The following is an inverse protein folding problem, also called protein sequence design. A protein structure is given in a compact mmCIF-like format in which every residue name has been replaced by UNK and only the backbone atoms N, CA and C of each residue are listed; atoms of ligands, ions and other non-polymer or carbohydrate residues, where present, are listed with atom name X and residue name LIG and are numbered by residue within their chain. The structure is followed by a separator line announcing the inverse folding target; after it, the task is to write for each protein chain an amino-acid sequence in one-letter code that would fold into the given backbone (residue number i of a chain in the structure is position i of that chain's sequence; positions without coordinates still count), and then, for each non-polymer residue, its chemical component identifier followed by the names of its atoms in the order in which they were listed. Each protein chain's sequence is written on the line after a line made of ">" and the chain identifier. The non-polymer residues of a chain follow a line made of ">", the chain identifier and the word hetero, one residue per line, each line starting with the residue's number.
data_IF_626104080502
#
_entry.id   IF_626104080502
#
_cell.length_a   1.000
_cell.length_b   1.000
_cell.length_c   1.000
_cell.angle_alpha   90.00
_cell.angle_beta   90.00
_cell.angle_gamma   90.00
#
_symmetry.space_group_name_H-M   'P 1'
#
loop_
_entity.id
_entity.type
_entity.pdbx_description
1 polymer ?
#
# COMPACT_ATOMS: atom_id res chain seq x y z
N UNK A 1 33.83 6.87 18.89
CA UNK A 1 32.75 6.96 19.47
C UNK A 1 31.60 7.03 18.53
N UNK A 2 31.51 7.83 17.93
CA UNK A 2 30.18 8.11 16.95
C UNK A 2 29.75 6.92 15.77
N UNK A 3 30.98 6.23 15.39
CA UNK A 3 31.01 5.15 14.62
C UNK A 3 30.21 3.76 15.58
N UNK A 4 30.43 3.89 16.39
CA UNK A 4 29.93 2.15 16.92
C UNK A 4 28.52 2.69 17.68
N UNK A 5 28.27 4.12 18.23
CA UNK A 5 26.68 4.63 18.52
C UNK A 5 26.25 4.61 16.73
N UNK A 6 26.15 4.53 15.90
CA UNK A 6 25.70 4.97 14.46
C UNK A 6 25.32 3.78 14.06
N UNK A 7 26.20 2.38 14.35
CA UNK A 7 26.26 1.06 14.38
C UNK A 7 24.95 0.50 14.92
N UNK A 8 24.64 0.75 16.41
CA UNK A 8 24.05 0.43 17.18
C UNK A 8 22.53 1.24 16.51
N UNK A 9 22.31 2.18 16.57
CA UNK A 9 21.64 2.87 15.84
C UNK A 9 20.37 2.42 14.92
N UNK A 10 21.62 2.14 13.58
CA UNK A 10 20.73 1.71 12.75
C UNK A 10 20.18 -0.08 12.78
N UNK A 11 21.18 -0.82 14.05
CA UNK A 11 20.62 -1.71 14.06
C UNK A 11 19.35 -1.89 14.43
N UNK A 12 19.21 -1.53 15.69
CA UNK A 12 17.91 -0.64 16.59
C UNK A 12 16.64 -0.20 15.69
N UNK A 13 17.38 0.41 14.37
CA UNK A 13 16.45 0.94 13.29
C UNK A 13 15.48 -0.41 12.57
N UNK A 14 16.50 -1.11 12.56
CA UNK A 14 16.02 -2.13 11.78
C UNK A 14 15.48 -3.07 12.32
N UNK A 15 15.67 -3.41 13.60
CA UNK A 15 14.44 -4.02 14.38
C UNK A 15 13.11 -4.00 14.60
N UNK A 16 12.88 -2.54 14.91
CA UNK A 16 12.09 -1.62 15.13
C UNK A 16 10.82 -1.40 14.16
N UNK A 17 11.67 -1.38 12.76
CA UNK A 17 11.16 -1.22 11.36
C UNK A 17 9.58 -1.86 11.18
N UNK A 18 8.53 -1.08 11.12
CA UNK A 18 7.36 -1.48 11.04
C UNK A 18 6.81 -1.10 9.04
N UNK A 19 6.32 -1.76 8.94
CA UNK A 19 6.05 -1.25 7.09
C UNK A 19 4.66 -0.74 7.67
N UNK A 20 4.75 0.68 6.99
CA UNK A 20 3.78 1.26 6.64
C UNK A 20 2.98 1.38 5.66
N UNK A 21 1.35 1.44 6.02
CA UNK A 21 0.80 1.18 4.85
C UNK A 21 -0.55 1.81 4.94
N UNK A 22 -0.68 2.11 3.78
CA UNK A 22 -1.67 3.22 3.19
C UNK A 22 -2.89 2.41 2.77
N UNK A 23 -4.29 2.76 3.95
CA UNK A 23 -5.79 2.18 2.85
C UNK A 23 -5.94 3.16 2.72
N UNK A 24 -6.25 3.72 1.30
CA UNK A 24 -7.22 4.77 0.59
C UNK A 24 -8.48 3.64 -0.09
N UNK A 25 -9.55 5.22 0.18
CA UNK A 25 -10.87 4.44 -0.31
C UNK A 25 -10.79 5.82 -1.51
N UNK A 26 -10.69 5.46 -2.95
CA UNK A 26 -11.12 6.95 -4.37
C UNK A 26 -12.03 6.77 -4.19
N UNK A 27 -12.79 8.15 -4.98
CA UNK A 27 -13.75 8.14 -5.71
C UNK A 27 -14.81 8.70 -4.86
N UNK A 28 -16.18 8.11 -5.25
CA UNK A 28 -17.20 8.56 -4.29
C UNK A 28 -18.40 7.79 -3.57
N UNK A 29 -17.59 6.44 -3.67
CA UNK A 29 -17.92 5.13 -2.85
C UNK A 29 -17.44 5.05 -1.70
N UNK A 30 -18.96 5.11 -0.48
CA UNK A 30 -19.70 5.11 0.22
C UNK A 30 -19.36 3.83 1.33
N UNK A 31 -18.67 2.91 0.45
CA UNK A 31 -18.84 1.57 1.18
C UNK A 31 -17.62 1.19 1.86
N UNK A 32 -16.85 1.76 3.05
CA UNK A 32 -15.74 2.23 3.58
C UNK A 32 -15.49 0.42 4.81
N UNK A 33 -16.27 -0.13 4.65
CA UNK A 33 -16.39 -1.40 5.84
C UNK A 33 -14.91 -2.15 5.48
N UNK A 34 -15.13 -2.74 4.34
CA UNK A 34 -14.16 -3.57 3.84
C UNK A 34 -12.65 -2.86 4.20
N UNK A 35 -12.30 -1.47 3.88
CA UNK A 35 -11.13 -0.83 3.22
C UNK A 35 -11.10 -1.11 5.34
N UNK A 36 -11.78 -0.85 6.08
CA UNK A 36 -11.78 -0.48 7.59
C UNK A 36 -11.29 -2.34 7.99
N UNK A 37 -12.18 -3.02 7.53
CA UNK A 37 -11.54 -4.49 7.79
C UNK A 37 -10.29 -5.06 8.09
N UNK A 38 -9.38 -4.21 6.54
CA UNK A 38 -8.15 -4.98 5.92
C UNK A 38 -7.68 -3.96 7.27
N UNK A 39 -7.90 -2.32 7.32
CA UNK A 39 -6.80 -2.19 8.10
C UNK A 39 -6.44 -2.46 9.18
N UNK A 40 -7.77 -2.78 9.99
CA UNK A 40 -7.48 -3.42 11.52
C UNK A 40 -6.67 -4.54 11.12
N UNK A 41 -6.80 -5.80 10.12
CA UNK A 41 -6.22 -6.52 9.68
C UNK A 41 -4.86 -6.58 10.00
N UNK A 42 -4.19 -5.34 8.98
CA UNK A 42 -2.99 -5.30 9.04
C UNK A 42 -1.96 -5.00 10.30
N UNK A 43 -3.46 -4.05 10.93
CA UNK A 43 -2.47 -3.05 12.49
C UNK A 43 -2.41 -4.60 13.08
N UNK A 44 -3.75 -5.26 13.63
CA UNK A 44 -2.98 -6.53 14.17
C UNK A 44 -1.80 -7.25 14.11
N UNK A 45 -1.36 -6.99 12.91
CA UNK A 45 -0.19 -8.15 12.39
C UNK A 45 1.05 -7.71 12.44
N UNK A 46 0.92 -6.18 13.44
CA UNK A 46 2.10 -5.10 13.97
C UNK A 46 2.77 -3.88 12.74
N UNK A 47 1.81 -3.59 11.84
CA UNK A 47 1.92 -2.84 10.67
C UNK A 47 1.62 -1.55 10.93
N UNK A 48 1.78 -0.94 10.67
CA UNK A 48 1.98 0.89 11.13
C UNK A 48 0.74 0.98 9.56
N UNK A 49 -0.59 1.46 10.10
CA UNK A 49 -1.60 1.11 9.21
C UNK A 49 -2.59 2.77 9.08
N UNK A 50 -2.38 3.83 7.78
CA UNK A 50 -2.94 5.00 7.86
C UNK A 50 -4.10 4.78 6.89
N UNK A 51 -5.14 5.08 7.63
CA UNK A 51 -6.99 5.09 6.82
C UNK A 51 -7.02 6.67 6.65
N UNK A 52 -6.95 6.45 4.99
CA UNK A 52 -7.23 7.91 4.55
C UNK A 52 -8.55 8.60 5.20
N UNK A 53 -9.33 7.53 5.02
CA UNK A 53 -11.03 7.90 4.93
C UNK A 53 -11.55 8.13 3.57
N UNK A 54 -12.62 8.28 3.44
CA UNK A 54 -14.01 8.21 1.62
C UNK A 54 -13.33 9.23 1.28
N UNK A 55 -13.56 8.86 -0.42
CA UNK A 55 -13.71 10.14 -1.31
C UNK A 55 -12.55 10.73 -1.39
N UNK A 56 -11.17 9.88 -1.25
CA UNK A 56 -9.94 10.14 -1.95
C UNK A 56 -9.80 10.55 -3.04
N UNK A 57 -8.97 11.41 -3.91
CA UNK A 57 -8.54 11.41 -4.70
C UNK A 57 -7.17 10.99 -5.55
N UNK A 58 -7.04 10.44 -6.47
CA UNK A 58 -5.50 10.17 -6.69
C UNK A 58 -4.32 11.09 -6.34
N UNK A 59 -4.61 12.10 -6.94
CA UNK A 59 -3.33 13.43 -5.73
C UNK A 59 -3.17 13.26 -4.25
N UNK A 60 -4.54 13.13 -3.66
CA UNK A 60 -4.73 13.02 -2.52
C UNK A 60 -3.77 11.45 -1.97
N UNK A 61 -4.24 10.94 -2.85
CA UNK A 61 -3.62 9.19 -2.18
C UNK A 61 -2.27 9.62 -2.21
N UNK A 62 -1.59 9.65 -3.20
CA UNK A 62 -0.21 9.75 -3.14
C UNK A 62 0.46 11.05 -2.33
N UNK A 63 0.07 12.17 -2.71
CA UNK A 63 0.52 13.03 -1.05
C UNK A 63 0.56 12.69 0.11
N UNK A 64 -0.77 12.17 0.62
CA UNK A 64 -0.67 11.33 1.77
C UNK A 64 0.46 10.08 1.61
N UNK A 65 0.49 9.67 0.81
CA UNK A 65 1.86 8.42 0.86
C UNK A 65 3.22 8.84 0.99
N UNK A 66 3.45 9.91 0.57
CA UNK A 66 4.57 10.51 0.59
C UNK A 66 4.90 11.49 2.08
N UNK A 67 4.07 11.97 2.54
CA UNK A 67 3.94 12.55 3.28
C UNK A 67 4.36 11.77 4.83
N UNK A 68 3.57 10.42 4.43
CA UNK A 68 3.73 9.18 5.50
C UNK A 68 4.87 8.42 5.51
N UNK A 69 5.41 8.49 4.08
CA UNK A 69 6.70 7.42 3.86
C UNK A 69 5.89 6.42 4.35
N UNK A 70 5.06 5.83 3.24
CA UNK A 70 4.65 4.32 3.40
C UNK A 70 5.42 3.58 2.31
N UNK A 71 5.57 2.08 2.39
CA UNK A 71 5.83 0.87 1.84
C UNK A 71 4.74 0.56 0.76
N UNK A 72 3.47 0.53 1.30
CA UNK A 72 2.33 0.09 0.84
C UNK A 72 1.07 0.80 0.52
N UNK A 73 0.68 0.46 -0.73
CA UNK A 73 -0.52 1.39 -0.64
C UNK A 73 -1.73 0.65 -1.04
N UNK A 74 -2.84 0.49 -0.38
CA UNK A 74 -4.11 -0.28 -0.89
C UNK A 74 -4.87 0.34 -0.67
N UNK A 75 -5.76 0.01 -2.62
CA UNK A 75 -6.51 0.93 -2.81
C UNK A 75 -7.54 -0.51 -2.74
N UNK A 76 -8.49 0.61 -2.13
CA UNK A 76 -10.17 -0.59 -1.70
C UNK A 76 -11.44 0.56 -3.31
N UNK A 77 -11.40 -0.58 -3.92
CA UNK A 77 -12.20 0.51 -4.99
C UNK A 77 -13.68 -1.05 -5.43
N UNK A 78 -14.69 -0.71 -4.57
CA UNK A 78 -15.89 -1.21 -5.23
C UNK A 78 -16.62 -0.55 -6.11
N UNK A 79 -16.58 0.71 -6.64
CA UNK A 79 -17.28 1.82 -8.00
C UNK A 79 -16.68 0.89 -9.22
N UNK A 80 -16.48 -0.05 -9.79
CA UNK A 80 -16.13 -0.39 -10.67
C UNK A 80 -14.89 0.84 -11.39
N UNK A 81 -14.44 1.71 -10.76
CA UNK A 81 -13.42 2.79 -11.24
C UNK A 81 -12.25 2.70 -11.12
N UNK A 82 -11.63 1.19 -11.04
CA UNK A 82 -10.72 1.03 -10.76
C UNK A 82 -9.53 1.33 -12.20
N UNK A 83 -10.33 0.93 -13.27
CA UNK A 83 -9.14 1.51 -14.74
C UNK A 83 -9.41 2.88 -14.78
N UNK A 84 -9.71 3.75 -14.50
CA UNK A 84 -9.89 5.32 -14.68
C UNK A 84 -8.70 5.89 -12.84
N UNK A 85 -8.88 5.58 -12.13
CA UNK A 85 -8.10 5.54 -10.75
C UNK A 85 -6.83 5.16 -10.36
N UNK A 86 -6.75 4.03 -11.12
CA UNK A 86 -5.02 3.00 -10.48
C UNK A 86 -4.36 3.73 -11.55
N UNK A 87 -4.29 3.71 -13.18
CA UNK A 87 -3.71 3.92 -13.83
C UNK A 87 -3.01 5.94 -13.71
N UNK A 88 -4.06 6.44 -12.88
CA UNK A 88 -3.74 7.56 -12.29
C UNK A 88 -2.48 7.96 -11.30
N UNK A 89 -3.29 6.94 -10.39
CA UNK A 89 -1.99 6.74 -8.98
C UNK A 89 -0.90 6.32 -9.68
N UNK A 90 -0.66 5.33 -10.12
CA UNK A 90 0.25 4.86 -10.89
C UNK A 90 1.76 5.60 -11.29
N UNK A 91 0.61 6.35 -12.44
CA UNK A 91 1.37 8.10 -12.94
C UNK A 91 2.10 8.37 -11.96
N UNK A 92 1.16 9.20 -10.93
CA UNK A 92 1.78 9.93 -9.99
C UNK A 92 2.55 9.62 -9.34
N UNK A 93 2.68 8.36 -8.41
CA UNK A 93 4.01 7.89 -7.76
C UNK A 93 4.97 7.44 -8.57
N UNK A 94 4.89 7.78 -9.83
CA UNK A 94 6.34 7.48 -11.08
C UNK A 94 6.68 8.86 -10.75
N UNK A 95 5.66 9.74 -11.15
CA UNK A 95 6.52 11.40 -11.05
C UNK A 95 7.11 11.91 -9.94
N UNK A 96 7.15 10.95 -8.86
CA UNK A 96 7.12 11.32 -7.44
C UNK A 96 8.17 10.55 -6.80
N UNK A 97 8.53 10.11 -8.09
CA UNK A 97 9.65 8.78 -7.66
C UNK A 97 9.89 7.98 -6.64
N UNK A 98 8.72 7.19 -6.76
CA UNK A 98 8.12 6.49 -5.41
C UNK A 98 7.49 4.99 -6.08
N UNK A 99 8.20 4.72 -7.20
CA UNK A 99 7.97 3.48 -8.00
C UNK A 99 8.24 2.17 -7.07
N UNK A 100 9.06 2.25 -6.14
CA UNK A 100 9.39 1.15 -5.23
C UNK A 100 7.76 0.63 -4.11
N UNK A 101 6.99 1.91 -4.03
CA UNK A 101 6.05 1.81 -3.05
C UNK A 101 4.93 0.58 -3.78
N UNK A 102 4.60 -0.11 -2.89
CA UNK A 102 3.81 -1.87 -3.63
C UNK A 102 2.21 -1.27 -3.58
N UNK A 103 1.33 -1.47 -4.35
CA UNK A 103 0.19 -1.17 -4.59
C UNK A 103 -0.38 -2.34 -5.12
N UNK A 104 -1.29 -2.24 -4.21
CA UNK A 104 -2.53 -3.50 -3.81
C UNK A 104 -3.97 -2.75 -4.53
N UNK A 105 -4.54 -3.73 -4.81
CA UNK A 105 -6.45 -3.32 -5.26
C UNK A 105 -7.14 -4.23 -4.47
N UNK A 106 -7.98 -3.94 -3.32
CA UNK A 106 -9.12 -4.77 -2.94
C UNK A 106 -10.45 -4.14 -3.90
N UNK A 107 -11.29 -4.90 -4.36
CA UNK A 107 -12.65 -4.62 -4.47
C UNK A 107 -12.87 -5.83 -5.61
N UNK A 108 -14.62 -5.71 -5.78
CA UNK A 108 -14.61 -6.41 -6.98
C UNK A 108 -14.29 -6.26 -8.54
N UNK A 109 -13.39 -6.73 -8.76
CA UNK A 109 -12.34 -6.49 -10.05
C UNK A 109 -12.65 -7.53 -11.15
N UNK A 110 -13.26 -7.06 -12.41
CA UNK A 110 -13.59 -8.01 -13.62
C UNK A 110 -12.35 -9.07 -13.37
N UNK A 111 -12.40 -10.05 -13.93
CA UNK A 111 -11.38 -11.15 -14.36
C UNK A 111 -10.56 -10.16 -15.84
N UNK A 112 -11.04 -9.88 -16.76
CA UNK A 112 -10.62 -9.00 -17.62
C UNK A 112 -10.29 -7.75 -17.47
N UNK A 113 -10.12 -7.33 -16.39
CA UNK A 113 -9.36 -5.70 -16.44
C UNK A 113 -8.23 -6.32 -14.98
N UNK A 114 -8.15 -7.79 -14.83
CA UNK A 114 -6.81 -8.04 -13.75
C UNK A 114 -5.14 -7.89 -14.73
N UNK A 115 -5.49 -7.89 -15.77
CA UNK A 115 -4.13 -8.04 -16.38
C UNK A 115 -3.58 -6.52 -16.45
N UNK A 116 -4.64 -6.20 -17.41
CA UNK A 116 -4.30 -4.40 -17.53
C UNK A 116 -4.14 -3.99 -15.92
N UNK A 117 -4.70 -3.86 -14.88
CA UNK A 117 -3.80 -3.18 -13.38
C UNK A 117 -2.45 -3.82 -12.92
N UNK A 118 -2.26 -5.00 -13.89
CA UNK A 118 -1.29 -5.63 -13.28
C UNK A 118 0.04 -5.47 -14.05
N UNK A 119 -0.24 -5.10 -15.49
CA UNK A 119 0.77 -4.31 -16.37
C UNK A 119 0.50 -3.09 -16.01
N UNK A 120 -0.45 -1.83 -15.37
CA UNK A 120 -0.24 -0.98 -14.78
C UNK A 120 0.80 -0.59 -13.78
N UNK A 121 1.24 -1.74 -13.12
CA UNK A 121 1.99 -1.71 -12.04
C UNK A 121 1.42 -2.29 -10.61
N UNK A 122 0.58 -2.60 -10.77
CA UNK A 122 -0.14 -3.00 -9.39
C UNK A 122 -0.03 -4.43 -9.26
N UNK A 123 0.63 -4.65 -7.59
CA UNK A 123 1.39 -6.11 -7.45
C UNK A 123 0.28 -7.31 -7.26
N UNK A 124 -0.96 -6.84 -6.97
CA UNK A 124 -1.77 -7.96 -6.38
C UNK A 124 -2.92 -6.94 -6.42
N UNK A 125 -3.91 -7.97 -6.66
CA UNK A 125 -5.69 -7.87 -6.58
C UNK A 125 -6.15 -8.97 -5.52
N UNK A 126 -7.00 -7.90 -5.06
CA UNK A 126 -7.54 -9.21 -3.64
C UNK A 126 -8.69 -8.86 -3.95
N UNK A 127 -9.70 -9.99 -4.09
CA UNK A 127 -10.88 -9.94 -4.47
C UNK A 127 -11.90 -10.41 -2.99
N UNK A 128 -13.17 -9.97 -3.03
CA UNK A 128 -14.02 -10.23 -1.49
C UNK A 128 -13.67 -11.82 -1.12
N UNK A 129 -13.15 -11.69 -0.44
CA UNK A 129 -13.44 -13.31 0.75
C UNK A 129 -12.01 -13.58 0.39
N UNK A 130 -11.12 -12.98 -0.14
CA UNK A 130 -9.77 -13.21 -0.14
C UNK A 130 -9.43 -13.22 1.72
N UNK A 131 -8.76 -14.72 2.29
CA UNK A 131 -8.43 -14.59 3.78
C UNK A 131 -7.22 -13.55 4.12
N UNK A 132 -7.37 -12.86 5.45
CA UNK A 132 -6.60 -11.55 5.91
C UNK A 132 -5.21 -12.08 5.76
N UNK A 133 -5.02 -13.03 6.53
CA UNK A 133 -3.50 -13.69 6.32
C UNK A 133 -2.36 -13.89 5.32
N UNK A 134 -3.41 -14.07 4.17
CA UNK A 134 -3.15 -14.10 2.58
C UNK A 134 -2.60 -12.64 2.26
N UNK A 135 -3.29 -11.36 2.98
CA UNK A 135 -3.03 -10.56 2.29
C UNK A 135 -1.72 -10.17 3.32
N UNK A 136 -1.81 -10.03 4.45
CA UNK A 136 -0.56 -10.01 5.14
C UNK A 136 1.19 -10.94 4.94
N UNK A 137 0.34 -11.76 4.34
CA UNK A 137 1.88 -12.55 3.91
C UNK A 137 2.40 -12.20 2.26
N UNK A 138 1.33 -11.67 1.99
CA UNK A 138 1.87 -11.02 0.57
C UNK A 138 2.90 -9.89 0.73
N UNK A 139 1.82 -8.96 1.27
CA UNK A 139 2.85 -7.52 1.71
C UNK A 139 4.12 -7.74 1.88
N UNK A 140 4.08 -8.53 3.09
CA UNK A 140 5.50 -9.29 3.89
C UNK A 140 6.53 -9.90 3.28
N UNK A 141 6.24 -10.51 1.83
CA UNK A 141 7.31 -11.07 0.92
C UNK A 141 7.30 -9.85 -0.11
N UNK A 142 7.05 -9.36 -0.20
CA UNK A 142 7.21 -8.65 -1.55
C UNK A 142 7.14 -6.62 -0.88
N UNK A 143 7.30 -6.61 0.00
CA UNK A 143 7.44 -5.03 0.27
C UNK A 143 8.90 -4.76 0.21
N UNK A 144 9.51 -3.22 -0.19
CA UNK A 144 10.29 -3.03 -0.29
C UNK A 144 10.91 -2.40 1.41
N UNK A 145 11.64 -2.81 2.49
CA UNK A 145 11.85 -2.19 3.53
C UNK A 145 12.92 -1.39 3.42
N UNK A 146 12.58 -0.02 4.31
CA UNK A 146 13.92 0.70 4.28
C UNK A 146 15.24 0.11 4.94
N UNK A 147 16.02 0.56 4.28
CA UNK A 147 17.22 0.39 4.98
C UNK A 147 17.47 -1.21 4.41
N UNK A 148 16.76 -2.04 3.66
CA UNK A 148 17.32 -3.36 3.23
C UNK A 148 17.93 -2.67 1.72
N UNK A 149 16.86 -2.13 1.13
CA UNK A 149 16.98 -1.98 -0.77
C UNK A 149 18.62 -2.05 -0.98
N UNK A 150 19.32 -1.70 -0.28
CA UNK A 150 20.69 -1.78 -0.99
C UNK A 150 21.12 -2.58 -1.12
N UNK A 151 20.85 -3.95 -0.39
CA UNK A 151 20.99 -5.06 -0.51
C UNK A 151 21.18 -5.62 -1.55
N UNK A 152 20.02 -5.43 -2.87
CA UNK A 152 19.91 -5.82 -4.32
C UNK A 152 21.10 -5.77 -4.90
#
# INVERSE_FOLDING_TARGET
>A
MGFLACAVVKWLSMADVKIRVLVAKPGLDGHDRGAKVIARALRDAGMEVIYTGLRQTPEMIVTAALQEDVQVIGLSILSGAHNAIVPRVMDLLKRNQMEDVLVLVGGIIPDQDIDGLKNAGVAAIFQPGTAMDEIVQFIRTHVKTPGVATAG
#
